data_IF_072619841914
#
_entry.id   IF_072619841914
#
_cell.length_a   1.000
_cell.length_b   1.000
_cell.length_c   1.000
_cell.angle_alpha   90.00
_cell.angle_beta   90.00
_cell.angle_gamma   90.00
#
_symmetry.space_group_name_H-M   'P 1'
#
loop_
_entity.id
_entity.type
_entity.pdbx_description
1 polymer ?
#
# COMPACT_ATOMS: atom_id res chain seq x y z
N UNK A 1 10.05 -11.59 0.15
CA UNK A 1 11.21 -10.70 1.24
C UNK A 1 11.21 -9.18 0.56
N UNK A 2 11.75 -8.16 0.88
CA UNK A 2 11.61 -6.87 0.18
C UNK A 2 13.01 -6.27 1.45
N UNK A 3 14.00 -6.13 0.15
CA UNK A 3 15.04 -5.14 0.57
C UNK A 3 15.41 -3.69 -0.07
N UNK A 4 15.44 -2.97 0.44
CA UNK A 4 16.46 -1.74 0.22
C UNK A 4 17.73 -1.01 0.82
N UNK A 5 18.62 -1.09 -0.18
CA UNK A 5 19.53 -1.11 -0.25
C UNK A 5 20.54 0.21 -0.64
N UNK A 6 20.80 0.84 0.30
CA UNK A 6 21.28 2.08 0.12
C UNK A 6 20.66 3.13 -0.71
N UNK A 7 19.12 3.33 -0.77
CA UNK A 7 18.52 3.73 -1.84
C UNK A 7 18.40 5.30 -1.21
N UNK A 8 18.48 6.41 -2.27
CA UNK A 8 19.11 7.21 -2.58
C UNK A 8 17.86 7.99 -3.78
N UNK A 9 17.27 9.16 -3.37
CA UNK A 9 15.88 9.84 -4.36
C UNK A 9 16.53 11.27 -3.89
N UNK A 10 16.57 11.75 -5.53
CA UNK A 10 17.15 13.09 -5.19
C UNK A 10 15.76 14.31 -6.17
N UNK A 11 15.33 15.38 -5.55
CA UNK A 11 14.48 15.91 -6.67
C UNK A 11 15.20 17.69 -6.63
N UNK A 12 15.82 17.93 -7.99
CA UNK A 12 16.62 18.95 -8.51
C UNK A 12 17.52 19.01 -7.37
N UNK A 13 18.15 19.37 -6.53
CA UNK A 13 19.08 19.98 -5.46
C UNK A 13 18.58 18.93 -3.93
N UNK A 14 17.29 18.72 -3.58
CA UNK A 14 17.26 18.26 -2.66
C UNK A 14 16.95 16.36 -2.51
N UNK A 15 17.82 16.40 -1.57
CA UNK A 15 17.81 14.62 -1.40
C UNK A 15 16.22 14.41 -0.61
N UNK A 16 15.66 13.19 -1.04
CA UNK A 16 14.22 13.16 -0.74
C UNK A 16 14.56 11.92 0.47
N UNK A 17 15.43 10.71 -0.25
CA UNK A 17 15.83 9.45 0.56
C UNK A 17 17.40 9.63 0.20
N UNK A 18 18.21 9.81 1.42
CA UNK A 18 19.31 9.63 1.67
C UNK A 18 20.19 8.01 2.32
N UNK A 19 20.68 7.37 1.39
CA UNK A 19 21.06 6.09 1.77
C UNK A 19 20.18 5.09 2.73
N UNK A 20 18.72 5.21 2.19
CA UNK A 20 17.85 4.36 3.20
C UNK A 20 18.05 2.37 2.96
N UNK A 21 18.68 2.09 3.88
CA UNK A 21 18.62 0.63 3.80
C UNK A 21 17.52 -0.48 4.49
N UNK A 22 16.73 -0.94 4.44
CA UNK A 22 16.03 -2.21 5.38
C UNK A 22 15.74 -2.97 4.97
N UNK A 23 15.31 -4.31 5.23
CA UNK A 23 14.79 -5.20 5.11
C UNK A 23 13.59 -5.75 5.86
N UNK A 24 12.18 -6.01 4.68
CA UNK A 24 10.76 -6.58 5.58
C UNK A 24 10.65 -7.69 5.12
N UNK A 25 10.73 -8.65 6.15
CA UNK A 25 10.29 -10.00 6.04
C UNK A 25 8.85 -10.13 5.01
N UNK A 26 8.47 -11.51 4.36
CA UNK A 26 7.67 -11.98 3.80
C UNK A 26 6.17 -12.39 5.20
N UNK A 27 5.24 -11.78 4.82
CA UNK A 27 4.48 -11.59 5.86
C UNK A 27 3.97 -10.60 6.72
N UNK A 28 5.32 -9.95 6.95
CA UNK A 28 5.46 -8.60 8.20
C UNK A 28 4.68 -7.66 7.33
N UNK A 29 4.13 -7.56 8.74
CA UNK A 29 3.56 -5.54 8.84
C UNK A 29 4.35 -4.67 8.98
N UNK A 30 4.95 -3.85 8.68
CA UNK A 30 5.48 -2.41 9.11
C UNK A 30 5.07 -0.98 8.70
N UNK A 31 5.00 -0.65 9.58
CA UNK A 31 4.64 1.30 9.34
C UNK A 31 5.70 1.66 9.29
N UNK A 32 5.66 2.84 8.70
CA UNK A 32 6.98 3.62 8.37
C UNK A 32 6.12 5.01 8.87
N UNK A 33 6.97 5.83 9.78
CA UNK A 33 6.39 6.63 9.96
C UNK A 33 7.73 8.34 9.78
N UNK A 34 7.08 9.13 9.89
CA UNK A 34 7.54 10.60 10.79
C UNK A 34 6.87 11.65 9.65
N UNK A 35 7.12 12.99 9.80
CA UNK A 35 6.51 13.74 9.57
C UNK A 35 6.57 14.31 7.83
N UNK A 36 5.57 15.27 7.96
CA UNK A 36 5.36 15.44 5.85
C UNK A 36 6.18 15.57 5.51
N UNK A 37 6.67 15.48 4.27
CA UNK A 37 7.95 16.08 3.69
C UNK A 37 9.13 14.80 3.62
N UNK A 38 9.01 13.54 4.76
CA UNK A 38 10.19 12.56 5.38
C UNK A 38 10.45 12.31 3.92
N UNK A 39 10.00 11.79 3.23
CA UNK A 39 10.12 10.70 2.19
C UNK A 39 9.35 9.63 1.91
N UNK A 40 8.18 9.20 3.00
CA UNK A 40 7.18 8.15 2.96
C UNK A 40 6.61 7.81 1.86
N UNK A 41 6.05 8.68 0.94
CA UNK A 41 5.56 8.55 0.04
C UNK A 41 6.43 8.73 -1.28
N UNK A 42 7.70 8.92 -1.20
CA UNK A 42 8.46 8.79 -2.26
C UNK A 42 9.59 7.36 -2.20
N UNK A 43 9.43 6.55 -1.08
CA UNK A 43 9.97 5.19 -0.80
C UNK A 43 8.79 4.49 -1.64
N UNK A 44 7.07 4.81 -1.14
CA UNK A 44 6.67 3.53 -1.70
C UNK A 44 6.32 3.81 -3.21
N UNK A 45 6.60 5.03 -3.97
CA UNK A 45 6.60 5.21 -4.97
C UNK A 45 7.73 4.42 -5.94
N UNK A 46 8.88 4.59 -5.00
CA UNK A 46 10.60 3.97 -5.71
C UNK A 46 10.08 2.61 -5.52
N UNK A 47 9.56 1.53 -4.29
CA UNK A 47 9.03 0.62 -4.21
C UNK A 47 8.31 -0.26 -4.94
N UNK A 48 7.11 0.33 -5.84
CA UNK A 48 5.95 0.50 -7.16
C UNK A 48 6.93 0.67 -8.39
N UNK A 49 8.02 0.84 -8.01
CA UNK A 49 8.69 1.75 -9.49
C UNK A 49 8.07 2.31 -10.26
N UNK A 50 7.28 3.37 -9.92
CA UNK A 50 6.70 4.51 -10.24
C UNK A 50 7.50 5.90 -10.50
N UNK A 51 8.66 5.47 -8.85
CA UNK A 51 9.69 6.79 -9.38
C UNK A 51 11.14 5.98 -9.77
N UNK A 52 12.15 6.63 -10.04
CA UNK A 52 13.54 6.02 -10.48
C UNK A 52 14.02 6.64 -9.27
N UNK A 53 15.56 5.88 -8.74
CA UNK A 53 16.32 6.28 -7.62
C UNK A 53 17.17 6.40 -8.43
N UNK A 54 18.23 7.42 -7.67
CA UNK A 54 20.00 7.79 -8.26
C UNK A 54 20.46 6.87 -7.52
N UNK A 55 20.80 6.31 -6.84
CA UNK A 55 21.58 5.18 -6.34
C UNK A 55 21.08 4.36 -5.48
N UNK A 56 21.67 2.88 -5.07
CA UNK A 56 21.11 2.04 -4.53
C UNK A 56 20.30 1.45 -5.24
N UNK A 57 19.65 0.25 -4.50
CA UNK A 57 18.69 -1.02 -5.58
C UNK A 57 17.70 -1.55 -4.53
N UNK A 58 16.38 -1.31 -4.86
CA UNK A 58 15.19 -2.22 -3.90
C UNK A 58 14.98 -3.49 -5.05
N UNK A 59 14.88 -4.40 -3.80
CA UNK A 59 15.07 -5.90 -4.10
C UNK A 59 13.51 -5.99 -3.73
N UNK A 60 12.52 -6.94 -4.78
CA UNK A 60 11.53 -7.78 -3.98
C UNK A 60 10.90 -8.85 -4.07
N UNK A 61 11.21 -9.89 -3.44
CA UNK A 61 10.91 -11.35 -4.07
C UNK A 61 12.41 -12.18 -4.88
N UNK A 62 13.62 -11.37 -4.61
CA UNK A 62 14.35 -11.55 -5.39
C UNK A 62 14.74 -10.74 -6.69
N UNK A 63 13.83 -10.10 -7.50
CA UNK A 63 13.59 -9.58 -8.57
C UNK A 63 14.19 -8.04 -7.99
N UNK A 64 15.15 -7.28 -8.62
CA UNK A 64 15.66 -6.03 -8.75
C UNK A 64 14.69 -5.17 -9.64
N UNK A 65 14.02 -4.17 -8.79
CA UNK A 65 12.74 -3.87 -9.16
C UNK A 65 13.58 -2.06 -9.87
N UNK A 66 14.19 -1.64 -9.20
CA UNK A 66 15.42 -0.56 -10.02
C UNK A 66 15.96 -0.70 -11.27
N UNK A 67 16.15 -2.32 -11.67
CA UNK A 67 16.86 -2.52 -12.84
C UNK A 67 15.69 -3.06 -14.05
N UNK A 68 14.66 -2.93 -13.24
CA UNK A 68 13.28 -3.42 -14.46
C UNK A 68 12.85 -2.38 -15.70
N UNK A 69 12.85 -2.75 -16.85
CA UNK A 69 12.37 -1.99 -18.06
C UNK A 69 10.86 -1.91 -17.28
N UNK A 70 10.29 -1.34 -18.32
CA UNK A 70 8.42 -0.18 -18.27
C UNK A 70 7.45 -1.77 -18.06
N UNK A 71 7.88 -2.96 -19.16
CA UNK A 71 7.49 -3.76 -19.26
C UNK A 71 7.27 -4.53 -18.50
N UNK A 72 8.07 -4.69 -17.36
CA UNK A 72 8.55 -5.41 -16.40
C UNK A 72 8.10 -4.74 -15.36
N UNK A 73 8.15 -3.83 -15.33
CA UNK A 73 7.18 -3.14 -14.12
C UNK A 73 5.88 -3.37 -14.21
N UNK A 74 5.44 -3.23 -15.44
CA UNK A 74 3.78 -3.06 -15.08
C UNK A 74 3.26 -4.50 -14.93
N UNK A 75 3.90 -5.93 -15.27
CA UNK A 75 3.88 -7.29 -14.71
C UNK A 75 4.03 -7.40 -13.25
N UNK A 76 5.13 -6.44 -12.98
CA UNK A 76 5.44 -6.55 -11.28
C UNK A 76 4.25 -5.97 -10.61
N UNK A 77 3.83 -4.41 -11.26
CA UNK A 77 2.72 -3.74 -10.42
C UNK A 77 1.25 -4.40 -10.33
N UNK A 78 1.37 -5.74 -11.23
CA UNK A 78 -0.27 -6.95 -11.00
C UNK A 78 0.43 -7.33 -9.91
N UNK A 79 1.23 -7.83 -9.24
CA UNK A 79 1.84 -8.77 -7.93
C UNK A 79 1.68 -8.18 -6.55
N UNK A 80 0.95 -6.90 -6.71
CA UNK A 80 1.22 -5.70 -5.63
C UNK A 80 -0.44 -5.01 -5.73
N UNK A 81 -0.64 -5.37 -4.12
CA UNK A 81 -1.50 -3.81 -3.51
C UNK A 81 -1.14 -2.41 -3.55
N UNK A 82 -2.01 -1.79 -4.21
CA UNK A 82 -1.73 -0.20 -3.80
C UNK A 82 -2.76 0.72 -3.03
N UNK A 83 -2.66 1.17 -2.01
CA UNK A 83 -3.67 1.72 -1.73
C UNK A 83 -3.26 3.19 -1.31
N UNK A 84 -3.96 4.33 -1.63
CA UNK A 84 -3.41 5.67 -1.84
C UNK A 84 -4.38 6.43 -0.94
N UNK A 85 -4.21 7.65 -0.17
CA UNK A 85 -4.94 8.44 0.64
C UNK A 85 -5.96 9.11 -0.39
N UNK A 86 -5.90 9.53 -1.47
CA UNK A 86 -7.15 9.96 -2.25
C UNK A 86 -8.13 9.10 -2.87
N UNK A 87 -8.00 7.37 -2.66
CA UNK A 87 -8.82 6.19 -2.89
C UNK A 87 -8.13 6.29 -4.30
N UNK A 88 -8.19 7.10 -5.39
CA UNK A 88 -8.12 6.58 -6.54
C UNK A 88 -8.94 6.14 -7.57
N UNK A 89 -10.08 6.33 -7.37
CA UNK A 89 -10.97 5.08 -7.46
C UNK A 89 -11.44 6.27 -9.26
N UNK A 90 -11.90 5.24 -10.02
CA UNK A 90 -12.15 5.44 -11.10
C UNK A 90 -13.77 5.59 -10.89
N UNK A 91 -14.08 7.38 -11.50
CA UNK A 91 -16.08 8.07 -11.26
C UNK A 91 -16.51 7.24 -11.65
N UNK A 92 -16.46 6.61 -12.89
CA UNK A 92 -18.03 6.60 -14.02
C UNK A 92 -17.43 4.98 -13.54
N UNK A 93 -16.99 4.33 -12.60
CA UNK A 93 -17.38 2.98 -12.06
C UNK A 93 -17.80 2.64 -11.18
N UNK A 94 -18.60 1.73 -11.02
CA UNK A 94 -19.37 1.41 -9.39
C UNK A 94 -17.95 0.82 -9.02
N UNK A 95 -18.37 0.40 -7.72
CA UNK A 95 -17.18 -0.58 -6.58
C UNK A 95 -17.29 -1.69 -6.99
N UNK A 96 -18.07 -2.37 -7.67
CA UNK A 96 -17.70 -3.41 -8.23
C UNK A 96 -17.18 -3.45 -9.52
N UNK A 97 -17.17 -2.62 -10.54
CA UNK A 97 -16.44 -2.38 -11.03
C UNK A 97 -14.84 -1.65 -11.27
N UNK A 98 -14.80 -0.92 -10.58
CA UNK A 98 -13.50 -0.48 -9.87
C UNK A 98 -12.80 -1.61 -9.33
N UNK A 99 -13.21 -2.67 -8.30
CA UNK A 99 -12.47 -4.05 -8.01
C UNK A 99 -12.01 -5.09 -9.18
N UNK A 100 -13.37 -4.97 -10.35
CA UNK A 100 -13.41 -5.95 -11.30
C UNK A 100 -12.25 -5.27 -12.28
N UNK A 101 -12.01 -4.48 -12.16
CA UNK A 101 -10.97 -3.57 -13.19
C UNK A 101 -9.37 -3.96 -12.99
N UNK A 102 -9.02 -4.19 -11.74
CA UNK A 102 -7.65 -4.71 -11.40
C UNK A 102 -7.70 -6.34 -11.87
N UNK A 103 -8.72 -7.44 -12.08
CA UNK A 103 -8.63 -8.30 -12.42
C UNK A 103 -8.87 -8.46 -14.22
N UNK A 104 -9.36 -7.48 -14.43
CA UNK A 104 -9.42 -7.27 -16.03
C UNK A 104 -7.82 -7.24 -16.54
N UNK A 105 -7.39 -6.37 -16.29
CA UNK A 105 -5.89 -5.62 -16.16
C UNK A 105 -5.32 -6.86 -15.92
N UNK A 106 -5.12 -8.02 -15.02
CA UNK A 106 -4.25 -9.22 -14.48
C UNK A 106 -4.14 -10.11 -15.83
N UNK A 107 -5.09 -9.95 -16.37
CA UNK A 107 -5.82 -10.91 -17.33
C UNK A 107 -6.71 -11.81 -16.83
N UNK A 108 -7.23 -12.05 -15.79
CA UNK A 108 -8.16 -12.92 -16.00
C UNK A 108 -9.28 -13.33 -15.95
N UNK A 109 -10.16 -14.54 -16.66
CA UNK A 109 -11.02 -15.00 -17.30
C UNK A 109 -12.25 -14.13 -17.04
N UNK A 110 -13.11 -13.95 -17.64
CA UNK A 110 -14.43 -13.01 -17.34
C UNK A 110 -15.69 -13.72 -16.40
N UNK A 111 -15.63 -15.38 -16.66
CA UNK A 111 -16.30 -16.51 -15.95
C UNK A 111 -15.67 -16.14 -14.38
N UNK A 112 -14.09 -15.78 -14.07
CA UNK A 112 -14.10 -16.06 -13.00
C UNK A 112 -14.52 -14.06 -11.80
N UNK A 113 -14.68 -13.67 -12.77
CA UNK A 113 -14.65 -12.14 -12.16
C UNK A 113 -15.06 -12.00 -10.85
N UNK A 114 -16.82 -12.00 -11.38
CA UNK A 114 -17.84 -12.24 -10.44
C UNK A 114 -17.21 -12.56 -9.13
N UNK A 115 -17.16 -14.26 -9.28
CA UNK A 115 -16.75 -14.67 -7.94
C UNK A 115 -15.80 -14.01 -7.02
N UNK A 116 -14.23 -13.90 -7.66
CA UNK A 116 -13.39 -12.97 -7.05
C UNK A 116 -13.86 -11.73 -6.36
N UNK A 117 -15.00 -11.00 -7.10
CA UNK A 117 -15.01 -9.24 -6.50
C UNK A 117 -16.11 -9.61 -5.90
N UNK A 118 -16.58 -10.64 -5.36
CA UNK A 118 -18.07 -11.11 -4.54
C UNK A 118 -17.52 -11.17 -3.42
N UNK A 119 -16.14 -12.06 -3.67
CA UNK A 119 -15.50 -12.71 -2.90
C UNK A 119 -15.03 -11.42 -1.44
N UNK A 120 -14.51 -11.01 -2.34
CA UNK A 120 -13.22 -10.11 -1.81
C UNK A 120 -14.40 -8.29 -1.26
N UNK A 121 -15.70 -8.05 -1.80
CA UNK A 121 -16.41 -7.16 -1.63
C UNK A 121 -17.20 -7.91 0.18
N UNK A 122 -17.21 -8.89 -0.17
CA UNK A 122 -17.57 -9.76 1.78
C UNK A 122 -16.82 -9.52 2.14
N UNK A 123 -14.96 -9.69 2.44
CA UNK A 123 -14.16 -8.99 3.41
C UNK A 123 -14.13 -7.91 3.61
N UNK A 124 -14.16 -6.65 2.49
CA UNK A 124 -14.42 -5.78 3.29
C UNK A 124 -15.72 -4.80 3.73
N UNK A 125 -16.65 -5.64 3.70
CA UNK A 125 -18.06 -5.50 4.12
C UNK A 125 -18.71 -3.90 3.07
N UNK A 126 -18.55 -4.43 1.93
CA UNK A 126 -19.41 -3.54 1.03
C UNK A 126 -19.78 -4.64 -0.58
N UNK A 127 -20.81 -5.61 0.09
CA UNK A 127 -21.09 -6.55 -1.16
C UNK A 127 -22.68 -5.64 -1.17
N UNK A 128 -23.29 -4.79 -0.67
CA UNK A 128 -24.63 -4.40 -0.46
C UNK A 128 -24.35 -2.75 -1.54
N UNK A 129 -23.08 -2.24 -1.31
CA UNK A 129 -22.82 -1.19 -2.08
C UNK A 129 -22.09 -1.55 -3.88
N UNK A 130 -21.96 -2.86 -4.12
CA UNK A 130 -21.75 -3.25 -5.18
C UNK A 130 -21.67 -2.66 -6.34
N UNK A 131 -23.35 -1.71 -6.52
CA UNK A 131 -23.78 -1.27 -7.70
C UNK A 131 -23.63 0.50 -7.47
N UNK A 132 -22.76 0.95 -6.30
CA UNK A 132 -22.61 2.57 -5.68
C UNK A 132 -21.67 3.08 -6.72
N UNK A 133 -21.78 4.36 -7.35
CA UNK A 133 -20.55 5.46 -7.59
C UNK A 133 -20.16 5.32 -6.76
N UNK A 134 -18.82 5.88 -6.78
CA UNK A 134 -17.96 6.41 -5.48
C UNK A 134 -18.21 7.71 -5.48
N UNK A 135 -19.06 8.68 -5.86
CA UNK A 135 -20.02 9.63 -5.19
C UNK A 135 -20.71 9.53 -4.27
N UNK A 136 -21.57 8.33 -4.26
CA UNK A 136 -22.53 7.82 -3.16
C UNK A 136 -21.90 7.45 -2.07
N UNK A 137 -20.53 7.44 -2.01
CA UNK A 137 -19.60 6.66 -0.60
C UNK A 137 -19.42 7.45 0.09
N UNK A 138 -19.38 7.25 1.59
CA UNK A 138 -18.45 7.69 2.47
C UNK A 138 -16.93 7.42 2.28
N UNK A 139 -16.18 8.29 3.14
CA UNK A 139 -14.61 8.44 3.07
C UNK A 139 -14.42 6.98 3.68
N UNK A 140 -15.05 6.06 4.33
CA UNK A 140 -15.11 5.01 4.70
C UNK A 140 -15.01 3.81 3.86
N UNK A 141 -16.20 4.08 3.44
CA UNK A 141 -16.66 2.78 1.97
C UNK A 141 -15.31 3.43 0.65
N UNK A 142 -15.07 4.52 0.13
CA UNK A 142 -14.50 4.59 -0.48
C UNK A 142 -12.93 4.09 -0.55
N UNK A 143 -12.50 4.12 1.13
CA UNK A 143 -11.08 3.51 1.46
C UNK A 143 -11.57 1.80 1.18
N UNK A 144 -12.69 1.24 2.03
CA UNK A 144 -12.86 -0.05 2.06
C UNK A 144 -12.76 -0.24 0.66
N UNK A 145 -13.10 0.04 -0.14
CA UNK A 145 -13.16 -0.04 -1.95
C UNK A 145 -11.66 -0.13 -2.66
N UNK A 146 -11.08 0.72 -2.32
CA UNK A 146 -9.43 1.23 -2.51
C UNK A 146 -8.81 -0.43 -2.15
N UNK A 147 -9.06 -0.55 -0.90
CA UNK A 147 -8.64 -1.75 -0.13
C UNK A 147 -8.73 -3.37 -1.13
N UNK A 148 -10.34 -3.56 -1.29
CA UNK A 148 -10.91 -4.35 -2.18
C UNK A 148 -10.08 -4.61 -3.47
N UNK A 149 -9.94 -3.28 -3.98
CA UNK A 149 -9.48 -3.55 -5.72
C UNK A 149 -7.93 -3.98 -5.42
N UNK A 150 -6.95 -3.46 -4.70
CA UNK A 150 -5.81 -3.89 -4.25
C UNK A 150 -5.89 -5.37 -3.83
N UNK A 151 -6.93 -5.58 -2.66
CA UNK A 151 -7.03 -7.52 -2.46
C UNK A 151 -7.21 -8.34 -3.66
N UNK A 152 -8.15 -7.71 -4.44
CA UNK A 152 -8.70 -8.61 -5.30
C UNK A 152 -7.85 -9.68 -6.52
N UNK A 153 -6.53 -9.13 -6.65
CA UNK A 153 -5.84 -10.23 -7.65
C UNK A 153 -4.85 -11.07 -6.38
N UNK A 154 -5.18 -10.90 -4.96
CA UNK A 154 -3.80 -11.85 -3.97
C UNK A 154 -2.81 -11.59 -4.22
N UNK A 155 -2.21 -10.23 -4.00
CA UNK A 155 -1.36 -9.60 -3.96
C UNK A 155 -0.82 -10.25 -2.99
N UNK A 156 1.26 -10.66 -3.11
CA UNK A 156 1.74 -11.15 -1.79
C UNK A 156 2.53 -10.24 -1.01
N UNK A 157 1.76 -8.90 -1.63
CA UNK A 157 2.26 -7.47 -1.20
C UNK A 157 1.37 -6.49 -1.28
N UNK A 158 0.47 -5.46 0.02
CA UNK A 158 -0.03 -4.32 -0.30
C UNK A 158 0.96 -2.88 0.31
N UNK A 159 0.58 -2.37 -0.56
CA UNK A 159 1.50 -1.04 0.21
C UNK A 159 0.17 0.14 0.29
N UNK A 160 0.43 0.67 1.40
CA UNK A 160 -0.96 1.33 1.72
C UNK A 160 0.29 2.98 2.34
N UNK A 161 -0.46 4.17 1.54
CA UNK A 161 0.30 5.37 1.32
C UNK A 161 -0.90 6.47 2.24
N UNK A 162 -0.48 6.54 3.42
CA UNK A 162 -1.69 7.31 4.28
C UNK A 162 -2.97 7.25 3.97
N UNK A 163 -3.36 5.86 4.45
CA UNK A 163 -4.32 5.28 4.16
C UNK A 163 -5.70 5.71 4.76
N UNK A 164 -5.59 6.39 6.11
CA UNK A 164 -6.37 6.84 6.60
C UNK A 164 -6.51 8.56 7.09
N UNK A 165 -5.62 8.90 6.11
CA UNK A 165 -5.30 10.69 6.51
C UNK A 165 -7.02 11.55 6.30
N UNK A 166 -7.21 10.88 5.58
CA UNK A 166 -9.02 11.65 5.51
C UNK A 166 -10.53 10.90 6.16
N UNK A 167 -9.81 10.49 6.89
CA UNK A 167 -10.92 9.55 7.64
C UNK A 167 -10.82 9.79 9.25
N UNK A 168 -11.97 10.00 9.79
CA UNK A 168 -12.60 10.36 11.31
C UNK A 168 -11.82 8.87 11.69
N UNK A 169 -11.55 9.28 13.13
CA UNK A 169 -10.44 8.70 14.08
C UNK A 169 -11.75 6.99 13.99
N UNK A 170 -12.37 7.38 14.25
CA UNK A 170 -13.31 6.02 14.55
C UNK A 170 -12.96 4.28 13.33
N UNK A 171 -13.29 5.43 11.94
CA UNK A 171 -13.38 4.64 10.78
C UNK A 171 -11.80 4.38 9.88
N UNK A 172 -11.04 5.18 10.63
CA UNK A 172 -9.50 5.32 10.44
C UNK A 172 -9.09 4.15 11.36
N UNK A 173 -9.24 3.81 12.17
CA UNK A 173 -9.51 2.71 13.17
C UNK A 173 -10.16 1.10 12.43
N UNK A 174 -11.01 1.12 11.88
CA UNK A 174 -11.75 -0.14 11.03
C UNK A 174 -10.62 0.02 10.12
N UNK A 175 -10.10 0.61 9.36
CA UNK A 175 -9.77 0.73 8.05
C UNK A 175 -7.99 -0.39 8.78
N UNK A 176 -7.90 0.18 9.70
CA UNK A 176 -6.61 -0.18 10.27
C UNK A 176 -6.64 -1.51 11.24
N UNK A 177 -8.08 -2.46 11.53
CA UNK A 177 -8.33 -3.57 11.56
C UNK A 177 -8.44 -4.26 10.60
N UNK A 178 -9.13 -3.95 9.49
CA UNK A 178 -8.90 -4.89 8.22
C UNK A 178 -7.76 -4.93 7.65
N UNK A 179 -6.77 -4.31 7.71
CA UNK A 179 -4.73 -4.98 7.51
C UNK A 179 -4.73 -5.59 8.23
N UNK A 180 -4.87 -5.46 9.25
CA UNK A 180 -4.62 -6.39 10.33
C UNK A 180 -4.64 -7.79 9.87
N UNK A 181 -6.04 -7.96 9.81
CA UNK A 181 -6.72 -8.96 9.22
C UNK A 181 -6.27 -9.24 7.90
N UNK A 182 -6.44 -8.83 7.21
CA UNK A 182 -5.26 -9.22 5.97
C UNK A 182 -4.36 -9.45 6.05
N UNK A 183 -3.35 -8.91 6.77
CA UNK A 183 -1.96 -9.04 7.05
C UNK A 183 -1.84 -10.37 8.02
N UNK A 184 -2.96 -10.92 8.65
CA UNK A 184 -2.98 -12.76 9.29
C UNK A 184 -3.01 -14.02 8.16
N UNK A 185 -3.31 -13.53 6.71
CA UNK A 185 -3.84 -13.91 6.10
C UNK A 185 -2.34 -14.31 5.47
N UNK A 186 -1.10 -14.21 5.80
CA UNK A 186 0.03 -14.28 5.02
C UNK A 186 0.77 -13.24 4.20
N UNK A 187 -0.13 -12.20 3.76
CA UNK A 187 0.12 -10.98 2.82
C UNK A 187 0.72 -9.71 3.83
N UNK A 188 2.31 -9.37 3.05
CA UNK A 188 2.87 -8.02 3.51
C UNK A 188 2.01 -7.01 3.62
N UNK A 189 2.22 -5.94 4.17
CA UNK A 189 1.83 -5.14 4.78
C UNK A 189 2.69 -3.61 4.73
N UNK A 190 2.98 -2.72 4.57
CA UNK A 190 3.77 -1.36 4.06
C UNK A 190 2.63 -0.56 4.44
N UNK A 191 2.36 0.12 5.62
CA UNK A 191 2.10 1.43 5.52
C UNK A 191 2.57 2.51 6.55
N UNK A 192 2.53 3.48 5.21
CA UNK A 192 2.95 4.66 5.88
C UNK A 192 1.93 5.26 6.61
N UNK A 193 2.86 6.22 7.70
CA UNK A 193 1.47 6.95 8.42
C UNK A 193 2.19 8.41 9.46
N UNK A 194 1.75 9.41 9.39
CA UNK A 194 1.96 10.05 10.61
C UNK A 194 0.97 9.98 11.96
N UNK A 195 0.05 9.56 11.86
CA UNK A 195 -0.92 8.89 13.06
C UNK A 195 -0.65 8.08 14.06
N UNK A 196 0.33 9.00 15.31
CA UNK A 196 0.63 8.21 16.77
C UNK A 196 -0.80 6.65 17.39
N UNK A 197 -2.05 7.63 17.11
CA UNK A 197 -2.92 6.46 17.64
C UNK A 197 -2.71 4.72 16.39
N UNK A 198 -2.79 5.50 15.47
CA UNK A 198 -2.89 4.03 14.47
C UNK A 198 -1.57 3.17 14.84
N UNK A 199 -0.66 3.80 14.85
CA UNK A 199 0.85 3.18 15.19
C UNK A 199 0.53 2.50 16.12
N UNK A 200 0.37 3.08 17.57
CA UNK A 200 0.13 2.49 19.09
C UNK A 200 -0.75 1.72 19.37
N UNK A 201 -2.21 1.58 17.94
CA UNK A 201 -2.99 0.70 17.85
C UNK A 201 -2.43 -0.52 17.56
N UNK A 202 -1.65 -0.46 15.98
CA UNK A 202 -0.87 -1.20 15.53
C UNK A 202 -0.11 -2.85 16.44
N UNK A 203 0.71 -2.31 16.93
CA UNK A 203 1.51 -2.47 17.96
C UNK A 203 2.89 -3.38 17.24
N UNK A 204 3.28 -3.31 15.68
CA UNK A 204 3.88 -3.73 14.63
C UNK A 204 5.25 -2.90 14.42
N UNK A 205 5.90 -3.78 14.04
CA UNK A 205 7.60 -2.74 13.30
C UNK A 205 7.33 -1.65 12.98
N UNK A 206 7.81 -0.91 13.41
CA UNK A 206 7.69 0.73 13.16
C UNK A 206 9.11 1.10 12.60
N UNK A 207 9.34 1.81 11.49
CA UNK A 207 10.20 2.80 11.03
C UNK A 207 10.31 4.09 10.91
N UNK A 208 10.73 4.69 11.49
CA UNK A 208 11.45 6.03 11.63
C UNK A 208 11.30 6.79 10.32
N UNK A 209 10.91 7.63 9.28
CA UNK A 209 11.73 8.10 8.25
C UNK A 209 12.17 9.43 9.15
N UNK A 210 12.74 10.17 8.64
CA UNK A 210 13.22 11.87 9.25
C UNK A 210 14.45 12.11 8.07
N UNK A 211 13.87 13.26 7.45
CA UNK A 211 15.14 14.17 6.29
C UNK A 211 15.31 13.18 5.39
N UNK A 212 14.53 11.94 5.21
CA UNK A 212 15.38 11.23 4.50
C UNK A 212 16.00 9.98 4.51
N UNK A 213 16.20 9.72 6.03
CA UNK A 213 17.06 8.80 6.62
C UNK A 213 16.73 8.03 7.74
N UNK A 214 16.65 6.67 7.81
CA UNK A 214 15.93 5.56 8.65
C UNK A 214 16.98 6.61 10.44
N UNK A 215 15.99 6.62 11.12
CA UNK A 215 16.65 7.56 12.14
C UNK A 215 15.97 5.90 13.32
N UNK A 216 15.08 5.34 13.49
CA UNK A 216 14.49 4.49 14.04
C UNK A 216 14.37 3.14 13.46
N UNK A 217 14.22 1.93 14.07
CA UNK A 217 14.09 1.06 13.49
C UNK A 217 13.50 0.00 14.46
N UNK A 218 12.03 -0.25 15.05
CA UNK A 218 12.03 -1.09 16.03
C UNK A 218 10.88 -2.28 16.26
N UNK A 219 11.09 -3.34 16.16
CA UNK A 219 10.03 -4.32 16.44
C UNK A 219 8.71 -4.03 16.75
N UNK A 220 8.06 -4.85 17.25
CA UNK A 220 6.57 -4.46 17.53
C UNK A 220 6.67 -3.62 18.92
N UNK A 221 6.32 -2.41 18.67
CA UNK A 221 6.39 -1.09 19.22
C UNK A 221 5.25 -0.07 19.26
N UNK A 222 5.41 1.11 20.00
CA UNK A 222 4.63 2.17 19.98
C UNK A 222 5.53 2.99 18.82
N UNK A 223 4.53 4.23 19.22
CA UNK A 223 5.19 5.83 17.70
C UNK A 223 6.67 6.00 18.51
N UNK A 224 7.79 6.29 17.47
CA UNK A 224 9.26 6.43 18.18
C UNK A 224 9.49 7.92 17.60
#
# INVERSE_FOLDING_TARGET
MIIFDRVTKKYKHKKVLDNVSMTITAGEFVSIIGPSGAGKSTLVYALIGAEKIQAGNITVDGYRITEMSEKELQYYRRKIGVVFQDYRLLPQKTVYENVAFALEVCGVEKKQIRGKVNEVLKIVGLLDQASHFPYQLSGGEKQRTSIARALVHQPGLIVADEPTGNLDPKTALEIVKLFQEINQKGISIILTTHNKEIVNFLKRRVVKLEDGKIVGDKGASEYI
#
